data_IF_883926258732
#
_entry.id   IF_883926258732
#
_cell.length_a   1.000
_cell.length_b   1.000
_cell.length_c   1.000
_cell.angle_alpha   90.00
_cell.angle_beta   90.00
_cell.angle_gamma   90.00
#
_symmetry.space_group_name_H-M   'P 1'
#
loop_
_entity.id
_entity.type
_entity.pdbx_description
1 polymer ?
#
# COMPACT_ATOMS: atom_id res chain seq x y z
N UNK A 1 44.51 4.26 -10.95
CA UNK A 1 43.08 4.51 -11.15
C UNK A 1 42.68 4.49 -10.04
N UNK A 2 42.41 5.27 -8.92
CA UNK A 2 41.67 5.27 -7.70
C UNK A 2 40.21 5.23 -8.14
N UNK A 3 39.66 4.58 -7.64
CA UNK A 3 37.82 4.54 -8.08
C UNK A 3 37.43 4.82 -6.34
N UNK A 4 37.68 5.53 -6.02
CA UNK A 4 36.63 5.91 -4.67
C UNK A 4 35.38 5.92 -5.04
N UNK A 5 35.49 4.54 -4.10
CA UNK A 5 33.65 4.32 -3.74
C UNK A 5 33.47 5.29 -2.92
N UNK A 6 32.35 6.61 -3.46
CA UNK A 6 32.05 7.12 -2.57
C UNK A 6 30.77 6.45 -2.28
N UNK A 7 30.25 6.06 -1.09
CA UNK A 7 28.53 5.82 -0.50
C UNK A 7 28.07 6.80 -1.18
N UNK A 8 26.89 6.20 -2.43
CA UNK A 8 26.20 6.98 -2.72
C UNK A 8 25.01 7.96 -1.50
N UNK A 9 25.17 8.91 -1.12
CA UNK A 9 24.21 9.19 0.34
C UNK A 9 22.83 8.88 -0.04
N UNK A 10 22.15 7.67 0.26
CA UNK A 10 20.66 7.20 -0.05
C UNK A 10 20.00 9.08 0.44
N UNK A 11 19.09 9.07 -0.82
CA UNK A 11 18.50 10.42 -1.10
C UNK A 11 17.19 9.64 -0.43
N UNK A 12 17.18 10.79 1.00
CA UNK A 12 15.87 10.15 1.69
C UNK A 12 14.87 10.93 1.05
N UNK A 13 13.65 10.21 0.69
CA UNK A 13 12.12 10.31 0.55
C UNK A 13 11.32 10.14 1.91
N UNK A 14 10.36 10.85 1.51
CA UNK A 14 8.94 10.85 2.18
C UNK A 14 8.57 9.50 1.25
N UNK A 15 7.66 8.67 2.47
CA UNK A 15 6.51 7.85 1.89
C UNK A 15 5.03 8.50 1.86
N UNK A 16 4.61 8.74 0.93
CA UNK A 16 3.21 9.37 0.35
C UNK A 16 2.58 8.34 -0.03
N UNK A 17 1.65 8.53 0.60
CA UNK A 17 0.70 7.35 0.32
C UNK A 17 -0.90 8.32 0.29
N UNK A 18 -1.17 8.26 -1.32
CA UNK A 18 -2.67 9.00 -1.74
C UNK A 18 -3.31 8.26 -1.72
N UNK A 19 -4.26 8.02 -0.85
CA UNK A 19 -5.57 6.74 -1.08
C UNK A 19 -6.79 7.97 -1.27
N UNK A 20 -8.09 6.95 -0.91
CA UNK A 20 -9.53 7.23 -1.72
C UNK A 20 -9.82 8.29 -0.90
N UNK A 21 -9.60 8.71 0.54
CA UNK A 21 -10.73 9.50 1.16
C UNK A 21 -9.67 10.72 2.19
N UNK A 22 -7.54 9.97 1.82
CA UNK A 22 -6.79 10.29 2.46
C UNK A 22 -5.31 10.61 2.12
N UNK A 23 -4.46 11.24 2.63
CA UNK A 23 -2.98 11.33 2.16
C UNK A 23 -2.41 11.34 3.50
N UNK A 24 -1.82 10.52 3.07
CA UNK A 24 -0.49 9.86 4.79
C UNK A 24 0.54 9.74 3.87
N UNK A 25 1.56 10.49 4.89
CA UNK A 25 3.21 11.38 4.95
C UNK A 25 3.49 10.60 5.93
N UNK A 26 4.81 9.86 5.76
CA UNK A 26 5.66 9.62 6.53
C UNK A 26 7.38 9.33 6.01
N UNK A 27 8.08 10.13 7.39
CA UNK A 27 9.22 10.24 7.17
C UNK A 27 10.23 9.23 7.93
N UNK A 28 11.16 8.35 7.74
CA UNK A 28 12.04 7.45 8.17
C UNK A 28 13.32 7.85 8.38
N UNK A 29 14.07 7.41 9.50
CA UNK A 29 15.26 7.78 9.26
C UNK A 29 15.81 6.37 10.13
N UNK A 30 16.97 5.78 9.89
CA UNK A 30 17.86 4.53 10.15
C UNK A 30 19.02 4.84 10.60
N UNK A 31 19.29 4.53 11.91
CA UNK A 31 20.46 4.64 12.82
C UNK A 31 20.41 3.80 13.92
N UNK A 32 22.03 3.05 13.39
CA UNK A 32 22.27 2.23 14.52
C UNK A 32 21.50 0.96 14.91
N UNK A 33 21.26 0.44 13.65
CA UNK A 33 20.65 -1.04 12.90
C UNK A 33 19.14 -0.62 13.21
N UNK A 34 18.50 0.76 13.06
CA UNK A 34 17.36 0.51 13.47
C UNK A 34 16.67 1.57 13.01
N UNK A 35 15.13 1.62 12.62
CA UNK A 35 14.52 2.25 12.08
C UNK A 35 14.09 3.61 13.19
N UNK A 36 13.69 4.62 12.61
CA UNK A 36 13.03 5.62 13.81
C UNK A 36 12.18 6.85 12.69
N UNK A 37 10.85 6.59 13.32
CA UNK A 37 9.39 7.17 12.78
C UNK A 37 9.86 8.87 13.32
N UNK A 38 10.55 9.95 12.28
CA UNK A 38 10.99 11.20 12.15
C UNK A 38 9.49 12.32 12.39
N UNK A 39 8.61 11.79 11.38
CA UNK A 39 7.34 12.82 11.50
C UNK A 39 6.20 11.66 10.82
N UNK A 40 5.18 12.06 10.94
CA UNK A 40 3.72 11.48 10.59
C UNK A 40 3.01 12.86 9.79
N UNK A 41 2.21 12.50 9.10
CA UNK A 41 0.64 13.16 9.35
C UNK A 41 -0.46 12.74 8.14
N UNK A 42 -1.33 12.78 8.53
CA UNK A 42 -2.55 11.91 8.27
C UNK A 42 -3.68 12.97 7.84
N UNK A 43 -4.31 13.73 6.49
CA UNK A 43 -5.14 14.75 6.11
C UNK A 43 -6.33 13.96 5.35
N UNK A 44 -7.44 14.39 5.56
CA UNK A 44 -8.88 13.94 4.54
C UNK A 44 -8.44 14.26 3.20
N UNK A 45 -8.64 13.69 2.37
CA UNK A 45 -9.04 14.56 0.59
C UNK A 45 -10.27 15.40 0.74
N UNK A 46 -10.82 15.97 0.18
CA UNK A 46 -12.22 16.10 -0.64
C UNK A 46 -12.95 14.81 -1.13
N UNK A 47 -14.10 15.14 -1.12
CA UNK A 47 -15.44 14.06 -1.34
C UNK A 47 -14.92 14.03 -2.94
N UNK A 48 -15.04 12.50 -3.65
CA UNK A 48 -14.05 12.29 -5.21
C UNK A 48 -13.23 12.97 -5.38
N UNK A 49 -12.10 13.38 -4.79
CA UNK A 49 -10.91 13.77 -5.35
C UNK A 49 -10.09 12.70 -5.58
N UNK A 50 -10.20 11.49 -5.20
CA UNK A 50 -9.38 10.34 -5.69
C UNK A 50 -11.11 8.66 -5.96
N UNK A 51 -11.37 8.96 -7.37
CA UNK A 51 -12.27 7.69 -7.42
C UNK A 51 -11.34 6.48 -8.36
N UNK A 52 -12.15 5.59 -7.79
CA UNK A 52 -11.42 4.12 -8.40
C UNK A 52 -9.96 4.08 -8.00
N UNK A 53 -8.90 4.57 -7.01
CA UNK A 53 -7.58 4.71 -6.76
C UNK A 53 -7.10 6.05 -8.20
N UNK A 54 -7.85 6.62 -9.21
CA UNK A 54 -7.87 7.56 -9.84
C UNK A 54 -7.77 8.74 -9.25
N UNK A 55 -6.44 9.78 -9.20
CA UNK A 55 -6.63 11.47 -9.23
C UNK A 55 -7.97 12.12 -9.98
N UNK A 56 -8.64 12.70 -9.59
CA UNK A 56 -9.82 13.35 -10.33
C UNK A 56 -9.67 14.54 -9.79
N UNK A 57 -9.32 15.25 -8.77
CA UNK A 57 -9.25 16.97 -8.86
C UNK A 57 -7.83 16.29 -7.58
N UNK A 58 -7.34 17.10 -9.13
CA UNK A 58 -5.51 17.32 -8.60
C UNK A 58 -5.58 18.42 -7.70
N UNK A 59 -5.96 19.30 -7.73
CA UNK A 59 -5.89 20.81 -6.87
C UNK A 59 -6.26 20.11 -5.22
N UNK A 60 -7.26 19.61 -4.96
CA UNK A 60 -8.16 19.02 -3.77
C UNK A 60 -6.95 18.18 -3.28
N UNK A 61 -6.11 17.26 -4.07
CA UNK A 61 -5.06 16.44 -3.69
C UNK A 61 -3.97 17.14 -3.08
N UNK A 62 -3.46 18.18 -4.41
CA UNK A 62 -2.02 19.05 -3.75
C UNK A 62 -2.38 19.98 -2.81
N UNK A 63 -3.93 20.39 -2.22
CA UNK A 63 -4.06 21.23 -0.89
C UNK A 63 -4.02 20.22 0.36
N UNK A 64 -4.42 19.00 0.22
CA UNK A 64 -4.24 18.01 1.11
C UNK A 64 -2.86 17.65 1.42
N UNK A 65 -2.16 17.12 0.54
CA UNK A 65 -0.34 16.95 0.49
C UNK A 65 0.04 18.25 1.04
N UNK A 66 -0.06 19.25 1.17
CA UNK A 66 0.07 20.82 1.47
C UNK A 66 0.00 20.66 3.26
N UNK A 67 -1.16 20.22 3.11
CA UNK A 67 -1.73 20.07 4.94
C UNK A 67 -0.90 19.20 5.66
N UNK A 68 -0.84 18.03 5.09
CA UNK A 68 0.21 16.76 6.12
C UNK A 68 1.61 17.05 6.08
N UNK A 69 2.19 17.97 4.89
CA UNK A 69 3.60 18.70 5.04
C UNK A 69 3.36 19.35 5.99
N UNK A 70 2.60 20.31 6.41
CA UNK A 70 2.88 21.48 7.30
C UNK A 70 2.39 21.08 8.55
N UNK A 71 1.26 20.03 8.46
CA UNK A 71 1.28 18.97 10.34
C UNK A 71 2.03 18.23 10.30
N UNK A 72 3.09 17.74 9.56
CA UNK A 72 4.46 16.69 9.73
C UNK A 72 5.51 17.54 9.81
N UNK A 73 5.11 18.96 9.82
CA UNK A 73 6.74 19.88 9.98
C UNK A 73 8.47 19.17 9.44
N UNK A 74 7.73 18.27 8.24
CA UNK A 74 9.18 17.97 7.99
C UNK A 74 9.91 18.98 7.18
N UNK A 75 10.95 18.62 6.94
CA UNK A 75 11.88 19.63 5.98
C UNK A 75 12.14 19.21 4.26
N UNK A 76 11.91 17.24 4.62
CA UNK A 76 12.28 16.68 2.77
C UNK A 76 11.28 17.12 1.54
N UNK A 77 11.77 16.81 0.57
CA UNK A 77 11.14 17.43 -0.26
C UNK A 77 10.54 16.41 -1.14
N UNK A 78 11.97 15.37 -1.48
CA UNK A 78 11.62 14.38 -2.26
C UNK A 78 10.74 13.36 -1.54
N UNK A 79 10.40 12.45 -3.12
CA UNK A 79 8.86 12.18 -2.22
C UNK A 79 8.91 10.49 -2.84
N UNK A 80 8.51 9.44 -2.63
CA UNK A 80 8.01 8.12 -3.23
C UNK A 80 6.41 7.94 -2.86
N UNK A 81 5.75 7.89 -3.89
CA UNK A 81 4.38 7.35 -3.70
C UNK A 81 4.29 6.29 -4.73
N UNK A 82 3.02 5.91 -4.94
CA UNK A 82 3.06 4.61 -5.38
C UNK A 82 1.60 4.50 -6.31
N UNK A 83 1.57 3.87 -7.87
CA UNK A 83 0.02 3.83 -8.33
C UNK A 83 -0.67 2.45 -7.49
N UNK A 84 -1.83 2.03 -8.21
CA UNK A 84 -2.46 0.77 -7.66
C UNK A 84 -2.24 -0.38 -8.25
N UNK A 85 -1.98 -1.33 -7.70
CA UNK A 85 -1.65 -2.43 -8.47
C UNK A 85 -2.52 -3.28 -9.78
N UNK A 86 -3.87 -2.66 -9.65
CA UNK A 86 -4.48 -2.79 -10.92
C UNK A 86 -4.16 -1.73 -11.99
N UNK A 87 -3.43 -0.76 -11.49
CA UNK A 87 -3.19 -0.14 -12.58
C UNK A 87 -2.03 -0.38 -13.26
N UNK A 88 -0.95 -1.35 -13.25
CA UNK A 88 0.06 -1.62 -13.44
C UNK A 88 -0.03 -3.17 -14.05
N UNK A 89 0.65 -3.37 -15.26
CA UNK A 89 0.40 -4.56 -15.84
C UNK A 89 2.15 -5.27 -15.42
N UNK A 90 2.39 -6.38 -15.00
CA UNK A 90 3.48 -6.53 -14.56
C UNK A 90 3.34 -8.49 -15.38
N UNK A 91 4.71 -8.90 -15.12
CA UNK A 91 5.26 -9.61 -16.58
C UNK A 91 6.48 -10.56 -16.28
N UNK A 92 6.84 -11.39 -15.88
CA UNK A 92 7.89 -12.03 -15.63
C UNK A 92 8.52 -12.49 -17.11
N UNK A 93 9.60 -12.13 -17.67
CA UNK A 93 10.12 -12.40 -18.63
C UNK A 93 11.35 -12.98 -18.91
N UNK A 94 12.22 -14.06 -19.55
CA UNK A 94 13.01 -14.29 -19.09
C UNK A 94 13.97 -13.35 -20.59
N UNK A 95 15.26 -13.57 -20.37
CA UNK A 95 15.95 -12.38 -21.04
C UNK A 95 17.53 -13.21 -21.12
N UNK A 96 18.61 -12.98 -21.97
CA UNK A 96 20.31 -13.64 -22.30
C UNK A 96 20.47 -12.82 -20.97
N UNK A 97 21.08 -13.65 -20.33
CA UNK A 97 22.17 -12.98 -18.76
C UNK A 97 23.01 -12.53 -19.71
N UNK A 98 23.88 -11.25 -19.21
CA UNK A 98 25.09 -10.65 -19.63
C UNK A 98 24.59 -9.46 -20.60
N UNK A 99 23.12 -8.87 -20.96
CA UNK A 99 23.28 -7.96 -21.63
C UNK A 99 23.12 -6.35 -20.56
N UNK A 100 23.24 -5.33 -20.92
CA UNK A 100 23.52 -4.16 -20.52
C UNK A 100 22.43 -3.70 -20.14
N UNK A 101 21.72 -2.92 -19.27
CA UNK A 101 20.44 -1.91 -19.21
C UNK A 101 19.45 -1.38 -20.15
N UNK A 102 20.64 -0.68 -20.89
CA UNK A 102 19.84 -0.13 -22.36
C UNK A 102 19.80 -0.87 -23.43
N UNK A 103 20.38 -2.26 -23.25
CA UNK A 103 20.13 -3.13 -24.37
C UNK A 103 18.85 -4.05 -23.79
N UNK A 104 18.72 -3.97 -22.44
CA UNK A 104 17.37 -4.72 -21.74
C UNK A 104 16.13 -3.80 -21.87
N UNK A 105 16.19 -2.80 -21.79
CA UNK A 105 15.60 -2.01 -22.53
C UNK A 105 15.31 -2.09 -23.11
N UNK A 106 15.90 -1.97 -24.88
CA UNK A 106 15.62 -2.03 -26.13
C UNK A 106 14.63 -3.24 -26.13
N UNK A 107 15.10 -4.17 -25.77
CA UNK A 107 14.90 -5.68 -26.79
C UNK A 107 13.44 -5.38 -25.50
N UNK A 108 13.40 -5.39 -24.21
CA UNK A 108 11.97 -5.31 -23.52
C UNK A 108 10.97 -4.74 -24.01
N UNK A 109 11.18 -3.36 -24.65
CA UNK A 109 10.01 -2.78 -25.25
C UNK A 109 10.14 -2.89 -26.72
N UNK A 110 10.82 -3.59 -27.49
CA UNK A 110 10.60 -4.21 -28.40
C UNK A 110 9.15 -5.86 -28.25
N UNK A 111 9.37 -6.14 -27.29
CA UNK A 111 8.40 -7.28 -26.87
C UNK A 111 7.31 -7.34 -26.25
N UNK A 112 6.75 -5.84 -25.31
CA UNK A 112 6.21 -5.23 -24.67
C UNK A 112 4.86 -5.09 -25.37
N UNK A 113 4.65 -4.83 -26.50
CA UNK A 113 3.78 -4.91 -27.57
C UNK A 113 2.85 -6.09 -27.64
N UNK A 114 3.45 -7.75 -27.11
CA UNK A 114 2.86 -8.40 -26.52
C UNK A 114 1.97 -8.78 -25.46
N UNK A 115 2.53 -7.71 -24.39
CA UNK A 115 1.77 -8.01 -23.38
C UNK A 115 1.09 -6.90 -22.96
N UNK A 116 1.13 -5.48 -23.48
CA UNK A 116 0.73 -4.53 -23.07
C UNK A 116 -0.53 -4.05 -24.05
N UNK A 117 -2.01 -4.37 -23.78
CA UNK A 117 -2.93 -3.81 -24.64
C UNK A 117 -3.45 -1.85 -24.75
N UNK A 118 -2.12 -1.49 -24.52
CA UNK A 118 -2.14 -0.49 -25.29
C UNK A 118 -0.95 0.30 -25.99
N UNK A 119 -1.14 1.58 -26.56
CA UNK A 119 -0.30 1.88 -27.32
C UNK A 119 1.38 2.37 -26.65
N UNK A 120 2.43 1.96 -26.87
CA UNK A 120 3.60 2.01 -26.27
C UNK A 120 4.31 3.49 -25.93
N UNK A 121 3.48 3.99 -26.85
CA UNK A 121 3.69 5.79 -26.09
C UNK A 121 3.01 6.37 -25.16
N UNK A 122 1.84 5.63 -24.72
CA UNK A 122 0.83 6.03 -23.45
C UNK A 122 0.76 5.71 -22.41
N UNK A 123 2.59 4.39 -22.43
CA UNK A 123 2.49 3.55 -21.61
C UNK A 123 4.13 4.42 -20.67
N UNK A 124 4.36 4.23 -19.85
CA UNK A 124 5.61 4.02 -18.73
C UNK A 124 5.96 2.63 -18.24
N UNK A 125 7.02 2.59 -19.02
CA UNK A 125 7.63 1.35 -18.77
C UNK A 125 9.34 1.14 -17.59
N UNK A 126 8.68 0.26 -16.81
CA UNK A 126 9.96 -0.32 -15.96
C UNK A 126 10.30 -1.68 -15.88
N UNK A 127 11.83 -2.04 -15.16
CA UNK A 127 11.80 -3.21 -15.33
C UNK A 127 13.00 -3.70 -13.92
N UNK A 128 13.14 -4.62 -13.70
CA UNK A 128 13.98 -4.74 -12.47
C UNK A 128 14.70 -6.16 -12.67
N UNK A 129 16.03 -6.69 -12.68
CA UNK A 129 16.50 -8.14 -12.82
C UNK A 129 16.63 -8.90 -11.45
N UNK A 130 15.42 -9.97 -11.57
CA UNK A 130 14.89 -10.47 -10.41
C UNK A 130 16.17 -11.63 -9.88
N UNK A 131 16.97 -12.20 -10.90
CA UNK A 131 18.04 -13.40 -10.45
C UNK A 131 18.11 -14.21 -12.14
N UNK A 132 18.70 -15.07 -12.16
CA UNK A 132 19.18 -16.07 -12.39
C UNK A 132 17.53 -17.20 -12.71
N UNK A 133 17.15 -17.48 -13.93
CA UNK A 133 16.15 -18.03 -14.11
C UNK A 133 15.73 -19.56 -14.06
N UNK A 134 15.00 -20.07 -13.33
CA UNK A 134 14.82 -21.14 -12.34
C UNK A 134 15.32 -22.69 -13.23
N UNK A 135 14.69 -22.89 -14.30
CA UNK A 135 14.84 -23.14 -15.60
C UNK A 135 15.52 -23.12 -17.14
N UNK A 136 16.11 -22.45 -16.65
CA UNK A 136 17.07 -22.02 -18.12
C UNK A 136 18.24 -21.53 -17.97
N UNK A 137 19.30 -22.11 -18.53
CA UNK A 137 20.77 -21.34 -18.56
C UNK A 137 20.84 -20.58 -19.46
N UNK A 138 21.94 -19.90 -18.79
CA UNK A 138 22.20 -18.67 -19.10
C UNK A 138 21.15 -17.31 -19.73
N UNK A 139 20.47 -17.85 -18.48
CA UNK A 139 19.04 -16.53 -18.51
C UNK A 139 18.68 -16.10 -17.37
N UNK A 140 18.28 -14.89 -17.04
CA UNK A 140 17.56 -13.87 -16.09
C UNK A 140 16.01 -14.03 -16.35
N UNK A 141 15.61 -13.98 -15.09
CA UNK A 141 14.21 -13.23 -14.80
C UNK A 141 14.28 -11.92 -14.88
N UNK A 142 13.50 -10.94 -15.51
CA UNK A 142 13.33 -9.65 -15.59
C UNK A 142 11.85 -9.44 -15.24
N UNK A 143 11.21 -8.90 -14.19
CA UNK A 143 10.40 -8.22 -14.26
C UNK A 143 10.02 -7.02 -14.56
N UNK A 144 9.03 -7.01 -15.78
CA UNK A 144 8.69 -6.02 -16.33
C UNK A 144 7.22 -5.24 -15.77
N UNK A 145 7.26 -4.12 -15.09
CA UNK A 145 5.97 -3.05 -15.21
C UNK A 145 5.99 -1.98 -16.10
N UNK A 146 4.59 -1.71 -16.74
CA UNK A 146 4.14 -1.12 -17.06
C UNK A 146 2.87 -0.08 -16.74
N UNK A 147 2.63 1.01 -16.79
CA UNK A 147 1.48 1.62 -16.53
C UNK A 147 1.40 2.43 -17.04
N UNK A 148 -0.38 3.48 -17.12
CA UNK A 148 -0.60 4.55 -18.54
C UNK A 148 0.03 5.93 -17.69
N UNK A 149 0.74 6.41 -19.00
CA UNK A 149 1.42 7.40 -18.49
C UNK A 149 0.55 8.58 -17.40
N UNK A 150 -0.96 8.64 -17.92
CA UNK A 150 -1.76 9.26 -17.38
C UNK A 150 -2.25 9.47 -15.66
N UNK A 151 -2.29 8.22 -15.16
CA UNK A 151 -2.60 7.69 -14.32
C UNK A 151 -1.15 8.45 -13.02
N UNK A 152 -0.02 8.12 -13.72
CA UNK A 152 1.60 8.84 -13.36
C UNK A 152 1.57 9.66 -12.74
N UNK A 153 1.21 10.53 -14.33
CA UNK A 153 0.71 12.31 -14.65
C UNK A 153 0.25 12.52 -13.72
N UNK A 154 -1.10 12.11 -13.40
CA UNK A 154 -1.96 13.33 -12.31
C UNK A 154 -1.55 12.92 -10.98
N UNK A 155 -0.77 12.06 -10.48
CA UNK A 155 -0.43 11.58 -9.43
C UNK A 155 1.22 12.41 -8.94
N UNK A 156 1.64 12.54 -10.29
CA UNK A 156 2.84 13.76 -10.53
C UNK A 156 2.59 15.40 -10.52
N UNK A 157 1.44 15.71 -11.04
CA UNK A 157 0.99 17.08 -10.96
C UNK A 157 0.70 17.48 -9.35
N UNK A 158 -0.19 16.46 -8.85
CA UNK A 158 -0.72 16.76 -7.62
C UNK A 158 0.49 16.84 -6.40
N UNK A 159 1.34 15.96 -6.66
CA UNK A 159 3.07 16.19 -5.59
C UNK A 159 3.87 17.31 -6.02
N UNK A 160 3.59 17.89 -7.47
CA UNK A 160 4.37 18.96 -7.79
C UNK A 160 3.95 20.40 -7.50
N UNK A 161 2.62 20.04 -7.39
CA UNK A 161 1.48 21.28 -7.12
C UNK A 161 1.33 21.70 -5.37
N UNK A 162 2.03 20.37 -4.55
CA UNK A 162 1.99 20.46 -3.48
C UNK A 162 3.85 21.54 -3.15
N UNK A 163 4.44 21.11 -3.97
CA UNK A 163 5.88 21.76 -3.82
C UNK A 163 7.03 20.86 -3.17
N UNK A 164 6.79 19.47 -3.73
CA UNK A 164 7.28 18.56 -3.16
C UNK A 164 7.71 17.82 -5.15
N UNK A 165 8.88 16.70 -4.57
CA UNK A 165 9.55 16.66 -6.22
C UNK A 165 9.16 14.89 -5.92
N UNK A 166 8.62 14.65 -7.01
CA UNK A 166 8.46 13.33 -6.84
C UNK A 166 9.33 12.29 -7.58
N UNK A 167 10.47 11.44 -6.38
CA UNK A 167 11.44 11.32 -7.13
C UNK A 167 11.63 9.30 -7.52
N UNK A 168 10.41 8.50 -6.75
CA UNK A 168 9.58 7.23 -7.03
C UNK A 168 8.41 7.27 -7.37
N UNK A 169 8.03 6.35 -8.60
CA UNK A 169 6.47 5.92 -8.44
C UNK A 169 6.58 4.56 -7.99
N UNK A 170 6.08 4.50 -7.08
CA UNK A 170 6.35 2.67 -6.67
C UNK A 170 4.87 1.96 -7.44
N UNK A 171 4.80 0.80 -6.70
CA UNK A 171 3.29 -0.12 -7.01
C UNK A 171 3.10 -0.36 -5.10
N UNK A 172 1.70 0.19 -5.32
CA UNK A 172 0.95 -0.25 -3.82
C UNK A 172 1.15 -1.45 -3.21
N UNK A 173 1.42 -2.48 -4.07
CA UNK A 173 1.58 -4.22 -3.80
C UNK A 173 3.23 -4.11 -3.03
N UNK A 174 3.86 -3.52 -4.25
CA UNK A 174 5.63 -3.80 -3.82
C UNK A 174 5.84 -2.92 -2.04
N UNK A 175 5.27 -1.86 -2.11
CA UNK A 175 5.14 -0.98 -1.23
C UNK A 175 4.55 -1.75 0.04
N UNK A 176 3.62 -2.50 -0.19
CA UNK A 176 2.69 -3.04 1.33
C UNK A 176 4.10 -4.31 1.44
N UNK A 177 4.28 -4.92 0.43
CA UNK A 177 5.30 -6.43 0.41
C UNK A 177 6.66 -5.72 1.32
N UNK A 178 7.37 -4.66 0.77
CA UNK A 178 8.48 -4.09 1.96
C UNK A 178 7.97 -3.66 3.09
N UNK A 179 6.69 -2.79 3.36
CA UNK A 179 6.64 -2.77 4.71
C UNK A 179 6.25 -4.28 5.39
N UNK A 180 6.01 -5.40 4.86
CA UNK A 180 5.58 -6.75 5.31
C UNK A 180 6.73 -7.06 5.93
N UNK A 181 7.78 -6.80 5.61
CA UNK A 181 9.33 -7.16 6.31
C UNK A 181 9.47 -6.82 7.33
N UNK A 182 8.82 -5.76 8.17
CA UNK A 182 8.85 -5.03 9.47
C UNK A 182 7.87 -5.80 10.44
N UNK A 183 6.58 -6.26 9.76
CA UNK A 183 5.66 -6.77 10.39
C UNK A 183 6.16 -8.24 10.45
N UNK A 184 6.48 -8.91 9.86
CA UNK A 184 6.99 -10.49 9.34
C UNK A 184 8.18 -10.98 10.72
N UNK A 185 8.88 -9.91 11.20
CA UNK A 185 9.63 -10.18 11.77
C UNK A 185 8.86 -9.96 13.79
N UNK A 186 7.35 -9.69 13.59
CA UNK A 186 6.84 -9.55 15.14
C UNK A 186 6.00 -10.82 15.40
N UNK A 187 5.90 -11.78 14.38
CA UNK A 187 5.24 -12.67 14.04
C UNK A 187 6.33 -14.31 14.19
N UNK A 188 5.59 -15.24 14.80
CA UNK A 188 5.99 -16.31 14.12
C UNK A 188 6.18 -17.25 13.53
N UNK A 189 6.91 -16.89 11.94
CA UNK A 189 6.44 -17.30 10.94
C UNK A 189 7.73 -17.46 10.50
N UNK A 190 7.72 -18.96 9.82
CA UNK A 190 8.83 -19.51 9.23
C UNK A 190 9.00 -18.77 7.95
N UNK A 191 10.45 -18.91 7.04
CA UNK A 191 10.54 -17.99 6.21
C UNK A 191 9.25 -19.02 4.71
N UNK A 192 9.27 -19.90 4.25
CA UNK A 192 8.70 -20.18 3.53
C UNK A 192 6.87 -20.07 3.99
N UNK A 193 6.20 -19.19 4.86
CA UNK A 193 5.13 -19.30 5.14
C UNK A 193 4.57 -18.44 4.24
N UNK A 194 2.80 -18.88 3.80
CA UNK A 194 2.03 -18.09 2.53
C UNK A 194 1.09 -16.77 3.86
N UNK A 195 1.50 -15.69 3.51
CA UNK A 195 0.81 -14.79 4.11
C UNK A 195 -0.57 -14.16 3.21
N UNK A 196 -1.49 -14.42 3.90
CA UNK A 196 -2.54 -13.10 3.15
C UNK A 196 -2.41 -11.50 4.03
N UNK A 197 -2.40 -10.69 3.48
CA UNK A 197 -2.34 -9.20 3.94
C UNK A 197 -3.67 -8.46 3.19
N UNK A 198 -4.64 -8.24 3.80
CA UNK A 198 -5.77 -7.64 3.65
C UNK A 198 -6.21 -6.55 4.12
N UNK A 199 -5.70 -5.34 2.98
CA UNK A 199 -5.59 -3.90 3.40
C UNK A 199 -7.30 -3.37 3.24
N UNK A 200 -8.17 -3.29 4.71
CA UNK A 200 -9.35 -3.10 4.03
C UNK A 200 -9.56 -1.20 4.38
N UNK A 201 -9.33 -0.78 3.18
CA UNK A 201 -9.74 0.81 2.68
C UNK A 201 -10.66 1.31 3.42
N UNK A 202 -11.25 2.79 2.34
CA UNK A 202 -12.21 3.30 2.77
C UNK A 202 -13.52 2.99 1.79
N UNK A 203 -12.84 2.49 0.69
CA UNK A 203 -13.48 2.47 -0.75
C UNK A 203 -13.28 0.97 -1.48
N UNK A 204 -12.05 0.66 -1.46
CA UNK A 204 -11.69 -0.68 -2.07
C UNK A 204 -10.80 -1.46 -0.57
N UNK A 205 -10.71 -3.26 -0.58
CA UNK A 205 -10.27 -3.82 -0.26
C UNK A 205 -9.34 -4.20 -1.33
N UNK A 206 -8.11 -4.82 -0.69
CA UNK A 206 -6.92 -5.64 -1.53
C UNK A 206 -6.33 -6.74 -0.57
N UNK A 207 -6.33 -7.73 -1.24
CA UNK A 207 -5.70 -8.82 -0.92
C UNK A 207 -4.33 -8.61 -1.83
N UNK A 208 -3.41 -9.13 -0.70
CA UNK A 208 -2.14 -9.65 -1.37
C UNK A 208 -1.80 -10.69 -0.53
N UNK A 209 -1.37 -11.89 -1.16
CA UNK A 209 -1.20 -13.09 -1.03
C UNK A 209 0.92 -12.96 -1.42
N UNK A 210 1.32 -13.43 0.00
CA UNK A 210 2.73 -13.03 -0.09
C UNK A 210 3.31 -14.71 0.15
N UNK A 211 4.24 -15.52 -0.64
CA UNK A 211 4.82 -16.43 -0.45
C UNK A 211 6.72 -16.23 -0.29
N UNK A 212 7.42 -16.77 0.39
CA UNK A 212 9.01 -16.20 0.81
C UNK A 212 8.68 -15.05 1.01
N UNK A 213 7.79 -13.83 1.34
CA UNK A 213 8.30 -12.77 1.68
C UNK A 213 7.88 -11.88 -0.22
N UNK A 214 7.39 -12.89 -1.06
CA UNK A 214 6.88 -11.90 -2.07
C UNK A 214 6.02 -12.20 -2.58
N UNK A 215 5.03 -11.28 -3.57
CA UNK A 215 3.71 -11.16 -3.36
C UNK A 215 3.12 -11.89 -4.49
N UNK A 216 2.45 -12.63 -4.46
CA UNK A 216 2.74 -14.23 -5.86
C UNK A 216 0.92 -14.06 -6.02
N UNK A 217 0.34 -13.22 -5.46
CA UNK A 217 -1.33 -12.88 -5.82
C UNK A 217 -1.84 -11.78 -5.74
N UNK A 218 -2.33 -10.55 -6.18
CA UNK A 218 -3.24 -9.71 -5.50
C UNK A 218 -4.73 -9.74 -6.46
N UNK A 219 -5.16 -8.68 -5.57
CA UNK A 219 -6.50 -8.91 -6.15
C UNK A 219 -7.66 -7.91 -5.26
N UNK A 220 -8.07 -6.59 -5.96
CA UNK A 220 -8.97 -5.37 -5.29
C UNK A 220 -10.51 -5.75 -5.52
N UNK A 221 -11.08 -5.53 -4.71
CA UNK A 221 -12.54 -5.32 -4.38
C UNK A 221 -12.97 -3.79 -4.20
N UNK A 222 -14.64 -3.14 -4.72
CA UNK A 222 -15.35 -2.39 -4.40
C UNK A 222 -15.79 -2.96 -3.16
N UNK A 223 -14.85 -2.64 -1.86
CA UNK A 223 -15.43 -2.49 -0.52
C UNK A 223 -14.77 -2.12 0.30
N UNK A 224 -15.15 -1.47 1.44
CA UNK A 224 -14.40 -0.47 2.44
C UNK A 224 -15.16 0.00 3.77
N UNK A 225 -14.54 0.75 4.35
CA UNK A 225 -15.42 1.25 5.62
C UNK A 225 -16.29 2.61 4.95
N UNK A 226 -16.56 2.78 3.87
CA UNK A 226 -17.61 3.95 3.11
C UNK A 226 -18.78 3.10 3.01
N UNK A 227 -18.93 2.08 3.30
CA UNK A 227 -20.29 1.44 3.23
C UNK A 227 -20.78 1.36 5.05
N UNK A 228 -20.02 1.15 5.89
CA UNK A 228 -19.99 1.66 7.11
C UNK A 228 -20.94 2.76 7.28
N UNK A 229 -19.85 3.82 6.76
CA UNK A 229 -20.47 5.54 6.90
C UNK A 229 -21.79 5.29 6.17
N UNK A 230 -22.08 5.20 4.45
CA UNK A 230 -23.21 5.67 4.30
C UNK A 230 -24.59 4.34 4.86
N UNK A 231 -24.24 3.67 5.69
CA UNK A 231 -25.49 3.09 6.26
C UNK A 231 -25.88 3.45 7.33
N UNK A 232 -24.54 4.59 8.07
CA UNK A 232 -24.96 5.57 9.56
C UNK A 232 -25.73 6.53 9.13
N UNK A 233 -25.29 7.21 7.77
CA UNK A 233 -25.85 8.44 7.08
C UNK A 233 -27.82 7.98 7.05
N UNK A 234 -27.61 6.63 6.02
CA UNK A 234 -28.77 6.38 5.93
C UNK A 234 -30.05 5.97 6.89
N UNK A 235 -29.26 5.65 8.15
CA UNK A 235 -30.03 5.03 9.35
C UNK A 235 -30.31 6.14 10.25
N UNK A 236 -29.26 6.87 10.05
CA UNK A 236 -30.03 8.14 11.26
C UNK A 236 -29.85 9.37 11.01
N UNK A 237 -30.08 9.45 9.60
CA UNK A 237 -30.53 11.07 9.19
C UNK A 237 -28.92 11.64 9.06
N UNK A 238 -27.84 11.29 9.42
CA UNK A 238 -26.53 11.73 9.25
C UNK A 238 -25.86 12.73 8.34
N UNK A 239 -25.73 13.86 7.92
CA UNK A 239 -24.46 13.87 7.35
C UNK A 239 -23.20 13.72 6.84
N UNK A 240 -22.58 13.38 5.60
CA UNK A 240 -21.21 12.47 5.95
C UNK A 240 -19.75 12.70 6.94
N UNK A 241 -20.13 14.33 7.29
CA UNK A 241 -18.90 14.63 8.43
C UNK A 241 -19.04 14.10 9.60
N UNK A 242 -20.38 14.27 9.92
CA UNK A 242 -21.45 14.10 11.10
C UNK A 242 -21.00 12.71 11.61
N UNK A 243 -21.32 11.73 10.27
CA UNK A 243 -21.28 10.03 9.89
C UNK A 243 -19.86 9.56 10.44
N UNK A 244 -18.98 10.13 9.60
CA UNK A 244 -17.57 9.70 9.83
C UNK A 244 -17.10 9.99 11.25
N UNK A 245 -17.35 11.15 11.47
CA UNK A 245 -16.74 11.71 13.39
C UNK A 245 -17.75 10.72 14.47
N UNK A 246 -19.07 10.59 14.18
CA UNK A 246 -19.30 9.30 14.48
C UNK A 246 -19.00 7.97 15.02
N UNK A 247 -18.75 7.58 13.64
CA UNK A 247 -18.00 6.44 13.24
C UNK A 247 -16.86 6.29 13.92
N UNK A 248 -15.83 7.38 14.40
CA UNK A 248 -14.54 7.47 14.94
C UNK A 248 -14.87 7.29 16.99
N UNK A 249 -15.56 8.35 16.62
CA UNK A 249 -15.90 8.70 18.29
C UNK A 249 -16.98 7.68 18.93
N UNK A 250 -17.58 7.65 18.18
CA UNK A 250 -19.28 6.94 19.39
C UNK A 250 -19.93 8.22 19.40
N UNK A 251 -21.40 8.00 20.01
CA UNK A 251 -22.25 9.18 19.96
C UNK A 251 -23.52 8.52 19.27
N UNK A 252 -23.44 7.37 18.54
CA UNK A 252 -24.24 6.76 17.92
C UNK A 252 -25.73 5.97 19.21
N UNK A 253 -26.64 5.99 18.55
CA UNK A 253 -27.38 5.11 18.90
C UNK A 253 -27.34 3.73 19.81
N UNK A 254 -27.87 3.05 20.93
CA UNK A 254 -27.54 1.84 21.48
C UNK A 254 -28.00 0.83 20.40
N UNK A 255 -28.59 1.08 19.32
CA UNK A 255 -29.00 0.35 18.16
C UNK A 255 -27.57 0.04 16.91
N UNK A 256 -26.75 0.98 17.37
CA UNK A 256 -25.60 1.02 16.15
C UNK A 256 -25.26 -0.18 15.87
N UNK A 257 -24.28 -0.85 17.36
CA UNK A 257 -23.51 -1.98 17.79
C UNK A 257 -24.42 -3.08 17.18
N UNK A 258 -24.96 -3.61 17.72
CA UNK A 258 -25.91 -4.84 17.09
C UNK A 258 -26.70 -4.90 15.54
N UNK A 259 -27.25 -3.32 15.27
CA UNK A 259 -27.47 -3.69 14.13
C UNK A 259 -27.31 -2.63 12.52
N UNK A 260 -26.00 -2.20 13.05
CA UNK A 260 -25.12 -1.84 12.21
C UNK A 260 -23.95 -1.78 11.88
N UNK A 261 -22.87 -2.09 13.17
CA UNK A 261 -21.07 -2.62 13.31
C UNK A 261 -21.42 -3.88 12.87
N UNK A 262 -21.80 -4.78 13.96
CA UNK A 262 -21.72 -5.94 13.65
C UNK A 262 -22.22 -6.86 12.46
N UNK A 263 -23.24 -6.12 11.94
CA UNK A 263 -23.49 -6.93 10.34
C UNK A 263 -22.23 -6.28 9.49
N UNK A 264 -21.71 -4.98 9.35
CA UNK A 264 -20.55 -4.43 8.90
C UNK A 264 -19.18 -5.59 8.83
N UNK A 265 -18.88 -5.76 10.51
CA UNK A 265 -17.98 -6.72 10.88
C UNK A 265 -17.92 -7.66 9.83
N UNK A 266 -19.35 -8.51 9.99
CA UNK A 266 -19.28 -9.85 9.11
C UNK A 266 -19.32 -9.76 7.74
N UNK A 267 -19.86 -8.43 7.38
CA UNK A 267 -20.13 -8.45 5.92
C UNK A 267 -17.69 -8.31 5.57
N UNK A 268 -17.31 -7.65 6.20
CA UNK A 268 -15.55 -7.58 5.73
C UNK A 268 -15.35 -9.42 6.21
N UNK A 269 -15.58 -10.03 7.20
CA UNK A 269 -14.98 -11.51 7.26
C UNK A 269 -15.55 -11.94 5.91
N UNK A 270 -17.22 -11.79 5.26
CA UNK A 270 -17.47 -12.28 3.90
C UNK A 270 -16.45 -12.29 2.86
N UNK A 271 -16.04 -10.96 2.64
CA UNK A 271 -15.25 -10.52 1.73
C UNK A 271 -14.10 -10.94 1.64
N UNK A 272 -13.25 -11.14 3.23
CA UNK A 272 -12.31 -11.91 3.47
C UNK A 272 -12.08 -13.01 3.09
N UNK A 273 -13.29 -14.00 2.79
CA UNK A 273 -13.02 -15.09 2.67
C UNK A 273 -13.20 -15.76 1.31
N UNK A 274 -14.19 -14.76 0.49
CA UNK A 274 -13.96 -14.60 -0.68
C UNK A 274 -13.05 -14.51 -1.70
N UNK A 275 -12.28 -13.48 -1.08
CA UNK A 275 -10.88 -13.02 -1.78
C UNK A 275 -9.87 -14.38 -1.34
N UNK A 276 -9.51 -14.97 -0.15
CA UNK A 276 -9.04 -15.90 -0.54
C UNK A 276 -9.56 -17.31 -1.05
N UNK A 277 -10.93 -17.79 -1.28
CA UNK A 277 -11.19 -18.48 -2.06
C UNK A 277 -11.32 -18.44 -3.75
N UNK A 278 -11.09 -17.29 -4.02
CA UNK A 278 -10.42 -16.93 -5.38
C UNK A 278 -9.06 -17.16 -5.57
N UNK A 279 -8.18 -16.50 -4.77
CA UNK A 279 -6.52 -16.92 -4.63
C UNK A 279 -6.53 -18.90 -5.14
N UNK A 280 -7.06 -19.52 -3.88
CA UNK A 280 -7.26 -21.23 -3.66
C UNK A 280 -7.71 -21.58 -5.13
N UNK A 281 -9.01 -20.83 -5.66
CA UNK A 281 -9.52 -21.61 -7.21
C UNK A 281 -8.39 -21.38 -8.27
N UNK A 282 -7.37 -20.01 -7.98
CA UNK A 282 -7.01 -20.14 -9.88
C UNK A 282 -5.24 -20.27 -9.08
N UNK A 283 -4.68 -20.86 -8.16
CA UNK A 283 -3.26 -21.08 -7.62
C UNK A 283 -3.53 -22.80 -7.18
N UNK A 284 -2.53 -22.95 -6.89
CA UNK A 284 -1.93 -24.34 -6.43
C UNK A 284 -1.79 -24.57 -4.67
N UNK A 285 -2.14 -23.39 -3.92
CA UNK A 285 -2.25 -22.67 -2.51
C UNK A 285 -3.99 -23.55 -1.98
N UNK A 286 -4.02 -24.25 -0.90
CA UNK A 286 -5.45 -24.51 -0.18
C UNK A 286 -5.56 -23.78 0.74
N UNK A 287 -4.64 -23.07 1.65
CA UNK A 287 -4.49 -22.54 2.71
C UNK A 287 -3.85 -21.10 2.83
N UNK A 288 -3.78 -20.37 3.96
CA UNK A 288 -2.39 -19.47 4.00
C UNK A 288 -2.47 -19.53 5.03
N UNK A 289 -1.16 -19.60 5.95
CA UNK A 289 -0.69 -19.85 7.25
C UNK A 289 -1.12 -18.52 8.30
N UNK A 290 -0.84 -17.14 7.73
CA UNK A 290 -1.33 -16.15 8.46
C UNK A 290 -2.00 -15.13 7.64
N UNK A 291 -2.84 -14.10 8.44
CA UNK A 291 -3.75 -13.41 7.96
C UNK A 291 -3.44 -11.91 8.33
N UNK A 292 -3.42 -11.05 8.17
CA UNK A 292 -2.84 -9.39 8.54
C UNK A 292 -3.51 -8.49 8.28
N UNK A 293 -4.38 -8.10 8.73
CA UNK A 293 -5.45 -6.74 8.66
C UNK A 293 -4.95 -5.66 8.55
N UNK A 294 -4.75 -4.69 7.48
CA UNK A 294 -4.48 -3.73 7.19
C UNK A 294 -5.38 -2.42 6.93
N UNK A 295 -4.96 -1.35 6.65
CA UNK A 295 -6.14 -0.81 6.21
C UNK A 295 -6.54 0.36 7.72
N UNK A 296 -7.40 1.58 6.98
CA UNK A 296 -8.38 1.63 8.46
C UNK A 296 -9.12 1.45 9.33
N UNK A 297 -10.07 0.29 8.67
CA UNK A 297 -10.83 -0.43 9.24
C UNK A 297 -10.48 -1.65 9.86
N UNK A 298 -9.51 -1.81 9.66
CA UNK A 298 -8.47 -3.20 10.52
C UNK A 298 -8.33 -2.69 12.11
N UNK A 299 -8.48 -1.49 12.41
CA UNK A 299 -8.58 -0.62 13.87
C UNK A 299 -10.06 -0.99 14.80
N UNK A 300 -10.83 -1.83 14.10
CA UNK A 300 -12.10 -1.71 14.40
C UNK A 300 -12.16 -2.58 15.40
N UNK A 301 -12.42 -2.42 16.79
CA UNK A 301 -12.42 -3.68 17.85
C UNK A 301 -13.04 -4.95 17.69
N UNK A 302 -12.57 -5.92 18.10
CA UNK A 302 -13.28 -7.36 17.43
C UNK A 302 -12.77 -8.02 16.59
N UNK A 303 -12.64 -7.30 15.18
CA UNK A 303 -12.54 -7.23 14.03
C UNK A 303 -12.03 -8.76 14.13
N UNK A 304 -10.44 -8.44 14.37
CA UNK A 304 -9.36 -9.06 14.20
C UNK A 304 -9.99 -10.71 14.88
N UNK A 305 -10.47 -10.62 16.06
CA UNK A 305 -11.19 -11.97 17.02
C UNK A 305 -12.07 -12.77 16.13
N UNK A 306 -12.69 -11.91 15.19
CA UNK A 306 -14.16 -12.49 14.43
C UNK A 306 -13.79 -13.29 12.93
N UNK A 307 -12.53 -12.04 12.46
CA UNK A 307 -11.94 -13.09 11.55
C UNK A 307 -11.26 -14.44 11.60
N UNK A 308 -10.22 -14.29 13.00
CA UNK A 308 -9.69 -15.87 13.34
C UNK A 308 -10.76 -16.81 13.35
N UNK A 309 -11.90 -16.19 14.63
CA UNK A 309 -12.98 -17.32 14.62
C UNK A 309 -13.46 -17.71 13.59
N UNK A 310 -14.13 -17.02 12.77
CA UNK A 310 -15.16 -17.48 11.30
C UNK A 310 -14.05 -17.96 10.11
N UNK A 311 -12.46 -17.97 10.08
CA UNK A 311 -11.60 -18.50 9.00
C UNK A 311 -10.41 -19.54 9.66
N UNK A 312 -10.54 -19.97 10.76
CA UNK A 312 -9.62 -20.58 11.67
C UNK A 312 -8.41 -20.50 11.15
N UNK A 313 -8.19 -19.14 11.05
CA UNK A 313 -6.38 -18.91 10.27
C UNK A 313 -6.01 -18.14 10.98
N UNK A 314 -4.80 -18.09 11.64
CA UNK A 314 -3.99 -17.04 12.81
C UNK A 314 -4.07 -15.85 12.46
N UNK A 315 -4.58 -14.54 13.08
CA UNK A 315 -4.68 -13.47 12.27
C UNK A 315 -4.19 -11.77 12.93
N UNK A 316 -3.68 -11.16 12.84
CA UNK A 316 -3.24 -10.05 13.46
C UNK A 316 -3.30 -8.73 12.17
N UNK A 317 -3.46 -7.86 13.55
CA UNK A 317 -3.65 -6.79 12.78
C UNK A 317 -2.14 -5.53 12.54
N UNK A 318 -1.78 -5.17 11.43
CA UNK A 318 -0.67 -4.69 10.89
C UNK A 318 -0.06 -3.23 11.98
N UNK A 319 1.23 -3.74 12.33
CA UNK A 319 1.93 -2.84 13.29
C UNK A 319 3.27 -2.33 12.09
N UNK A 320 4.05 -1.64 11.56
CA UNK A 320 4.85 -1.34 10.46
C UNK A 320 5.92 -0.87 11.80
N UNK A 321 5.54 -0.10 12.64
CA UNK A 321 6.11 0.61 13.69
C UNK A 321 6.21 0.00 15.25
N UNK A 322 6.17 -1.13 15.34
CA UNK A 322 6.30 -1.95 16.73
C UNK A 322 7.92 -1.96 17.25
N UNK A 323 8.62 -1.94 15.95
CA UNK A 323 10.00 -2.50 16.73
C UNK A 323 10.87 -0.94 15.96
N UNK A 324 9.79 0.06 15.61
CA UNK A 324 10.81 1.62 15.65
C UNK A 324 10.87 2.31 16.85
N UNK A 325 12.13 3.07 16.88
CA UNK A 325 11.76 4.30 17.64
C UNK A 325 11.12 5.29 17.37
N UNK A 326 10.74 6.42 17.88
CA UNK A 326 9.30 7.36 17.49
C UNK A 326 10.05 8.70 17.81
N UNK A 327 10.29 9.74 17.70
CA UNK A 327 10.54 11.17 17.79
C UNK A 327 9.79 11.79 18.78
N UNK A 328 10.12 12.57 19.63
CA UNK A 328 9.16 12.83 20.47
C UNK A 328 8.43 14.01 20.06
N UNK A 329 8.34 14.54 19.48
CA UNK A 329 7.50 15.39 17.72
C UNK A 329 6.47 14.60 17.23
N UNK A 330 6.51 13.38 17.38
CA UNK A 330 5.78 12.50 16.98
C UNK A 330 4.19 12.11 18.02
N UNK A 331 3.12 12.10 17.86
CA UNK A 331 1.94 11.60 18.76
C UNK A 331 1.84 9.70 18.72
N UNK A 332 2.76 9.33 19.87
CA UNK A 332 3.18 7.82 19.45
C UNK A 332 1.65 7.02 19.58
N UNK A 333 0.75 7.65 20.68
CA UNK A 333 -1.13 7.24 20.41
C UNK A 333 -1.43 7.08 19.25
N UNK A 334 -2.17 8.13 18.86
CA UNK A 334 -2.22 8.62 17.17
C UNK A 334 -1.53 7.49 16.41
N UNK A 335 -0.11 7.96 16.12
CA UNK A 335 0.58 6.81 15.33
C UNK A 335 0.46 5.56 15.66
N UNK A 336 0.10 4.90 16.73
CA UNK A 336 -0.11 3.81 16.97
C UNK A 336 -1.69 3.01 16.47
N UNK A 337 -2.38 3.93 17.08
CA UNK A 337 -4.44 4.10 16.06
C UNK A 337 -4.04 4.14 14.24
N UNK A 338 -3.01 5.08 14.23
CA UNK A 338 -3.79 4.74 12.63
C UNK A 338 -2.46 3.74 11.64
N UNK A 339 -1.64 2.88 12.86
CA UNK A 339 -0.57 1.79 12.07
C UNK A 339 -0.93 0.81 10.89
N UNK A 340 -2.13 0.62 11.19
CA UNK A 340 -2.48 -0.37 10.41
C UNK A 340 -2.70 0.31 8.40
N UNK A 341 -3.25 1.64 8.70
CA UNK A 341 -3.25 2.28 7.40
C UNK A 341 -1.89 2.90 6.91
N UNK A 342 -1.06 3.06 7.43
CA UNK A 342 -0.38 3.79 7.12
C UNK A 342 0.90 2.17 6.36
N UNK A 343 0.71 1.11 6.01
CA UNK A 343 1.25 0.21 5.58
C UNK A 343 2.17 0.61 4.36
N UNK A 344 1.12 0.74 3.44
CA UNK A 344 1.47 1.40 2.31
C UNK A 344 2.71 2.63 2.49
N UNK A 345 2.55 4.05 3.05
CA UNK A 345 3.18 5.17 3.53
C UNK A 345 4.45 4.67 3.71
N UNK A 346 4.54 3.48 5.01
CA UNK A 346 5.64 2.91 5.10
C UNK A 346 6.79 2.35 4.51
N UNK A 347 5.89 1.40 3.60
CA UNK A 347 7.22 0.61 2.35
C UNK A 347 7.50 1.96 1.45
N UNK A 348 6.61 2.63 1.15
CA UNK A 348 7.12 4.03 0.52
C UNK A 348 7.81 4.81 0.52
N UNK A 349 8.09 4.88 2.32
CA UNK A 349 9.64 5.61 3.35
C UNK A 349 10.40 4.91 2.89
N UNK A 350 10.76 3.22 3.39
CA UNK A 350 11.44 2.32 3.01
C UNK A 350 12.27 2.65 1.54
N UNK A 351 11.92 3.28 0.94
CA UNK A 351 12.37 3.27 -0.45
C UNK A 351 14.02 4.29 -0.22
N UNK A 352 14.05 5.14 0.96
CA UNK A 352 15.28 5.82 1.78
C UNK A 352 16.35 4.93 1.47
N UNK A 353 16.22 3.35 1.61
CA UNK A 353 17.49 2.83 2.73
C UNK A 353 17.45 1.23 1.24
N UNK A 354 17.08 1.53 0.55
CA UNK A 354 17.16 0.78 -0.76
C UNK A 354 18.49 0.72 -1.44
#
# INVERSE_FOLDING_TARGET
LLGLFGKRKATLVLGLDISSTTVKLLELSYTGGRYRVESYAVSSLPQDAVIEKSVNDVEGVSNAIRTVVAQSRTKLKNVAAAVAGSSVITKLIDMPQGLSEDDMEIQLTLEADQYIPYPLEEVAIDFEVQGPAPDRDNQVEVLLAACRRETIESRVEAIEGSELVPKIMDVEAYAMERAFSLVRNQLDLDEESTVAIVDIGATMTTLSVLSDGQTIYTREQLFGGKQLTDEIMRRYGLPLEEAGLAKKQGGLPDDYEPEVLEPFKEAVVQQVARSLQFFFSSSQYNDVDHIILAGGVSSMEGLEELVREKLGTPTSVANPFAQMSISSSVNAVALGSDAPAMMIACGLALRSFD
#
